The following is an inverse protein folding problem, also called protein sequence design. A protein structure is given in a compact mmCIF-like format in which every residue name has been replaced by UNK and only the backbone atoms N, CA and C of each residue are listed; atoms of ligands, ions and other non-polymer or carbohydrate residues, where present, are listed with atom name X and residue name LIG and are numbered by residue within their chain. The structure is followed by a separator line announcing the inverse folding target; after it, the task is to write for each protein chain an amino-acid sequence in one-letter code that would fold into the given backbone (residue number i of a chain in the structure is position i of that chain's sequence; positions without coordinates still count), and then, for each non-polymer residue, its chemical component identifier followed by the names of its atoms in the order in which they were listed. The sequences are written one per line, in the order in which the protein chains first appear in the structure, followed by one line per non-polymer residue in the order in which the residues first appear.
data_IF_928150872742
#
_entry.id   IF_928150872742
#
_cell.length_a   1.000
_cell.length_b   1.000
_cell.length_c   1.000
_cell.angle_alpha   90.00
_cell.angle_beta   90.00
_cell.angle_gamma   90.00
#
_symmetry.space_group_name_H-M   'P 1'
#
loop_
_entity.id
_entity.type
_entity.pdbx_description
1 polymer ?
#
# COMPACT_ATOMS: atom_id res chain seq x y z
N UNK A 1 -10.32 0.66 5.38
CA UNK A 1 -9.40 -0.50 5.79
C UNK A 1 -9.69 -2.10 5.22
N UNK A 2 -8.76 -2.73 4.39
CA UNK A 2 -9.36 -4.47 4.11
C UNK A 2 -9.22 -5.29 5.44
N UNK A 3 -10.36 -6.15 5.54
CA UNK A 3 -10.43 -7.31 6.19
C UNK A 3 -8.50 -7.95 6.15
N UNK A 4 -8.30 -8.94 6.93
CA UNK A 4 -7.07 -9.71 6.96
C UNK A 4 -7.12 -10.49 5.85
N UNK A 5 -8.36 -11.25 5.52
CA UNK A 5 -8.58 -12.25 4.57
C UNK A 5 -9.66 -11.41 3.45
N UNK A 6 -9.48 -10.29 3.56
CA UNK A 6 -10.48 -9.15 2.60
C UNK A 6 -9.94 -9.27 1.22
N UNK A 7 -10.63 -9.36 -0.01
CA UNK A 7 -10.63 -9.93 -1.40
C UNK A 7 -11.26 -8.52 -1.81
N UNK A 8 -10.40 -8.40 -2.53
CA UNK A 8 -10.74 -7.08 -3.34
C UNK A 8 -11.37 -8.18 -5.34
N UNK A 9 -12.56 -7.41 -5.57
CA UNK A 9 -12.75 -7.84 -6.78
C UNK A 9 -13.40 -6.86 -7.85
N UNK A 10 -12.53 -6.97 -8.65
CA UNK A 10 -12.41 -5.82 -10.19
C UNK A 10 -13.31 -6.09 -10.83
N UNK A 11 -14.01 -5.86 -11.68
CA UNK A 11 -14.86 -6.29 -12.71
C UNK A 11 -14.23 -5.74 -14.21
N UNK A 12 -13.61 -6.17 -14.73
CA UNK A 12 -12.95 -5.00 -16.06
C UNK A 12 -13.27 -5.74 -17.31
N UNK A 13 -13.20 -4.91 -18.43
CA UNK A 13 -13.43 -5.38 -19.37
C UNK A 13 -12.17 -5.67 -19.99
N UNK A 14 -12.42 -6.70 -21.08
CA UNK A 14 -10.84 -7.03 -21.40
C UNK A 14 -11.02 -7.29 -23.02
N UNK A 15 -11.77 -5.89 -23.22
CA UNK A 15 -11.50 -6.00 -25.35
C UNK A 15 -11.30 -4.34 -25.27
N UNK A 16 -10.46 -4.45 -26.33
CA UNK A 16 -10.20 -2.98 -26.69
C UNK A 16 -11.06 -1.60 -26.50
N UNK A 17 -10.81 -0.61 -26.22
CA UNK A 17 -9.51 -0.27 -25.35
C UNK A 17 -8.79 -0.66 -24.13
N UNK A 18 -10.00 -1.23 -23.53
CA UNK A 18 -9.47 -1.44 -21.81
C UNK A 18 -8.47 -2.57 -21.58
N UNK A 19 -8.46 -3.55 -22.08
CA UNK A 19 -7.26 -4.58 -21.96
C UNK A 19 -6.19 -3.96 -22.00
N UNK A 20 -5.85 -2.77 -22.64
CA UNK A 20 -4.54 -2.00 -22.37
C UNK A 20 -4.06 -1.29 -21.05
N UNK A 21 -5.50 -1.27 -20.17
CA UNK A 21 -4.90 -0.89 -18.78
C UNK A 21 -4.07 -2.02 -17.58
N UNK A 22 -3.87 -3.31 -18.02
CA UNK A 22 -3.16 -4.30 -17.78
C UNK A 22 -3.24 -4.41 -16.24
N UNK A 23 -4.35 -4.30 -15.71
CA UNK A 23 -4.97 -4.51 -14.25
C UNK A 23 -3.85 -5.37 -12.98
N UNK A 24 -3.36 -6.37 -13.95
CA UNK A 24 -2.71 -7.57 -13.09
C UNK A 24 -1.55 -6.66 -11.93
N UNK A 25 -0.81 -5.78 -13.07
CA UNK A 25 0.53 -5.26 -12.81
C UNK A 25 0.07 -4.20 -12.24
N UNK A 26 -0.75 -3.39 -12.74
CA UNK A 26 -1.44 -1.96 -11.54
C UNK A 26 -1.63 -2.40 -9.90
N UNK A 27 -2.12 -3.86 -10.04
CA UNK A 27 -2.43 -4.49 -8.43
C UNK A 27 -1.27 -4.91 -8.01
N UNK A 28 0.18 -5.63 -8.61
CA UNK A 28 1.00 -5.92 -7.92
C UNK A 28 2.04 -4.39 -7.90
N UNK A 29 1.97 -3.33 -8.59
CA UNK A 29 2.59 -2.32 -8.04
C UNK A 29 1.69 -1.71 -6.58
N UNK A 30 0.37 -2.14 -6.46
CA UNK A 30 -0.28 -1.67 -5.15
C UNK A 30 -0.07 -3.10 -3.94
N UNK A 31 1.29 -4.06 -4.03
CA UNK A 31 1.37 -5.05 -3.37
C UNK A 31 0.25 -5.88 -3.06
N UNK A 32 -0.85 -5.99 -4.47
CA UNK A 32 -1.60 -6.99 -4.47
C UNK A 32 -1.30 -8.18 -4.99
N UNK A 33 -1.56 -9.50 -4.57
CA UNK A 33 -1.96 -10.39 -5.75
C UNK A 33 -2.79 -11.39 -5.99
N UNK A 34 -3.17 -11.46 -7.63
CA UNK A 34 -4.39 -12.36 -8.05
C UNK A 34 -4.63 -13.64 -8.07
N UNK A 35 -5.32 -13.72 -6.87
CA UNK A 35 -5.41 -14.93 -6.43
C UNK A 35 -6.67 -15.95 -7.00
N UNK A 36 -7.53 -15.21 -7.97
CA UNK A 36 -8.85 -16.07 -8.20
C UNK A 36 -8.91 -14.76 -9.86
N UNK A 37 -9.40 -15.58 -10.82
CA UNK A 37 -9.79 -14.44 -12.38
C UNK A 37 -11.26 -15.75 -12.67
N UNK A 38 -12.93 -14.82 -12.98
CA UNK A 38 -13.60 -14.97 -12.88
C UNK A 38 -14.42 -14.71 -14.35
N UNK A 39 -15.32 -15.53 -14.44
CA UNK A 39 -16.53 -14.53 -16.42
C UNK A 39 -17.02 -13.81 -15.48
N UNK A 40 -17.31 -12.22 -16.04
CA UNK A 40 -17.99 -11.44 -15.25
C UNK A 40 -19.45 -11.89 -15.78
N UNK A 41 -20.63 -12.20 -15.01
CA UNK A 41 -22.01 -12.24 -15.38
C UNK A 41 -22.74 -11.05 -14.54
N UNK A 42 -23.51 -10.36 -15.54
CA UNK A 42 -24.22 -9.30 -15.10
C UNK A 42 -25.48 -9.93 -14.33
N UNK A 43 -25.99 -10.97 -14.43
CA UNK A 43 -26.90 -11.75 -13.90
C UNK A 43 -26.76 -12.12 -12.16
N UNK A 44 -25.56 -12.14 -12.13
CA UNK A 44 -24.96 -12.98 -10.43
C UNK A 44 -24.67 -11.46 -9.94
N UNK A 45 -25.35 -10.37 -10.52
CA UNK A 45 -25.16 -8.79 -9.58
C UNK A 45 -26.80 -8.04 -9.79
N UNK A 46 -27.78 -9.12 -9.23
CA UNK A 46 -28.89 -8.83 -9.51
C UNK A 46 -29.10 -6.83 -8.88
N UNK A 47 -29.35 -6.08 -9.54
CA UNK A 47 -29.59 -5.27 -9.69
C UNK A 47 -28.60 -3.70 -9.59
N UNK A 48 -27.34 -4.70 -10.61
CA UNK A 48 -26.46 -3.48 -11.09
C UNK A 48 -26.90 -3.51 -12.60
N UNK A 49 -26.66 -1.69 -12.74
CA UNK A 49 -26.94 -1.37 -14.45
C UNK A 49 -25.64 -0.53 -14.56
N UNK A 50 -25.48 -1.03 -15.61
CA UNK A 50 -24.15 -0.26 -15.83
C UNK A 50 -24.41 1.12 -16.76
N UNK A 51 -24.06 2.27 -15.89
CA UNK A 51 -24.06 3.46 -17.08
C UNK A 51 -23.21 4.52 -17.19
N UNK A 52 -23.17 4.88 -17.98
CA UNK A 52 -22.11 5.76 -18.70
C UNK A 52 -21.52 6.84 -17.44
N UNK A 53 -20.43 7.37 -17.47
CA UNK A 53 -20.48 8.65 -16.27
C UNK A 53 -20.36 9.94 -16.77
N UNK A 54 -20.28 9.73 -18.08
CA UNK A 54 -20.57 11.74 -18.73
C UNK A 54 -21.01 11.75 -20.12
N UNK A 55 -21.20 13.04 -20.32
CA UNK A 55 -21.47 13.25 -21.81
C UNK A 55 -23.16 13.63 -22.21
N UNK A 56 -23.53 13.36 -23.37
CA UNK A 56 -25.05 14.33 -23.42
C UNK A 56 -25.98 12.74 -23.14
N UNK A 57 -25.39 11.47 -23.14
CA UNK A 57 -25.69 9.94 -22.86
C UNK A 57 -25.47 9.56 -21.71
N UNK A 58 -24.80 10.73 -20.42
CA UNK A 58 -24.68 10.08 -19.14
C UNK A 58 -26.26 9.54 -18.52
N UNK A 59 -25.71 8.95 -17.58
CA UNK A 59 -26.66 7.61 -16.78
C UNK A 59 -27.17 6.57 -18.06
N UNK A 60 -27.03 6.32 -19.18
CA UNK A 60 -27.55 5.54 -20.04
C UNK A 60 -26.36 4.28 -20.16
N UNK A 61 -27.01 2.93 -20.53
CA UNK A 61 -26.37 1.77 -20.23
C UNK A 61 -25.22 1.80 -21.60
N UNK A 62 -24.07 0.72 -21.44
CA UNK A 62 -23.70 0.84 -22.61
C UNK A 62 -23.27 -0.70 -22.68
N UNK A 63 -22.73 -1.58 -23.45
CA UNK A 63 -22.38 -2.92 -24.50
C UNK A 63 -21.01 -3.27 -23.38
N UNK A 64 -21.45 -4.22 -22.58
CA UNK A 64 -20.38 -4.24 -21.45
C UNK A 64 -19.45 -5.31 -22.30
N UNK A 65 -19.83 -6.25 -23.49
CA UNK A 65 -18.85 -6.61 -23.72
C UNK A 65 -18.11 -7.97 -22.98
N UNK A 66 -17.09 -8.86 -23.12
CA UNK A 66 -16.05 -9.46 -22.64
C UNK A 66 -15.65 -8.63 -21.26
N UNK A 67 -15.94 -9.39 -20.19
CA UNK A 67 -15.53 -8.85 -19.16
C UNK A 67 -15.19 -10.46 -18.06
N UNK A 68 -14.60 -9.72 -17.31
CA UNK A 68 -13.63 -10.47 -15.67
C UNK A 68 -13.72 -10.14 -14.85
N UNK A 69 -14.04 -10.79 -13.24
CA UNK A 69 -13.76 -10.61 -12.64
C UNK A 69 -12.63 -10.98 -11.56
N UNK A 70 -11.32 -10.05 -11.60
CA UNK A 70 -10.16 -10.54 -10.84
C UNK A 70 -10.44 -10.06 -9.54
N UNK A 71 -9.57 -11.46 -8.92
CA UNK A 71 -9.50 -11.21 -7.17
C UNK A 71 -8.60 -11.42 -6.67
N UNK A 72 -8.37 -10.14 -6.07
CA UNK A 72 -7.05 -10.01 -5.53
C UNK A 72 -7.07 -10.06 -4.04
N UNK A 73 -5.95 -9.90 -3.56
CA UNK A 73 -5.91 -10.16 -1.87
C UNK A 73 -4.29 -9.31 -1.80
N UNK A 74 -4.24 -8.49 -0.45
CA UNK A 74 -2.89 -7.40 -0.30
C UNK A 74 -2.08 -9.28 -0.20
N UNK A 75 -0.86 -8.72 -0.99
CA UNK A 75 0.55 -9.26 -0.49
C UNK A 75 0.42 -9.60 0.94
N UNK A 76 -0.33 -10.61 1.41
CA UNK A 76 0.37 -10.91 2.78
C UNK A 76 2.42 -11.70 2.68
N UNK A 77 3.19 -10.88 2.80
CA UNK A 77 4.69 -11.37 3.33
C UNK A 77 4.33 -12.37 4.79
N UNK A 78 3.96 -13.16 3.84
CA UNK A 78 4.22 -14.24 5.59
C UNK A 78 5.66 -14.28 5.84
N UNK A 79 5.84 -13.33 7.08
CA UNK A 79 6.72 -13.75 8.21
C UNK A 79 6.25 -15.09 8.55
N UNK A 80 6.90 -15.97 8.62
CA UNK A 80 6.89 -17.16 9.06
C UNK A 80 6.94 -16.83 10.76
N UNK A 81 6.92 -17.88 11.05
CA UNK A 81 7.36 -17.52 12.44
C UNK A 81 8.45 -17.26 12.36
N UNK A 82 8.85 -16.14 12.88
CA UNK A 82 9.20 -14.78 13.69
C UNK A 82 10.87 -15.17 13.71
N UNK A 83 11.38 -16.16 13.80
CA UNK A 83 12.72 -16.92 14.08
C UNK A 83 13.47 -17.52 12.99
N UNK A 84 12.56 -17.05 11.67
CA UNK A 84 14.15 -17.41 10.58
C UNK A 84 14.43 -16.10 9.81
N UNK A 85 13.61 -15.37 9.40
CA UNK A 85 13.74 -13.98 8.49
C UNK A 85 13.93 -12.93 9.49
N UNK A 86 13.05 -12.83 10.67
CA UNK A 86 13.30 -11.84 11.69
C UNK A 86 14.10 -11.56 12.72
N UNK A 87 14.29 -12.93 12.99
CA UNK A 87 15.39 -13.27 13.71
C UNK A 87 17.29 -13.24 12.51
N UNK A 88 17.08 -13.85 11.11
CA UNK A 88 18.42 -13.14 10.61
C UNK A 88 18.53 -11.81 9.98
N UNK A 89 17.24 -11.16 10.29
CA UNK A 89 17.47 -9.84 9.67
C UNK A 89 18.28 -8.80 11.07
N UNK A 90 17.48 -9.63 12.43
CA UNK A 90 18.48 -9.04 13.78
C UNK A 90 19.49 -9.54 14.10
N UNK A 91 19.83 -10.64 13.78
CA UNK A 91 21.21 -11.39 13.65
C UNK A 91 22.20 -11.13 12.21
N UNK A 92 21.82 -10.58 11.65
CA UNK A 92 22.86 -10.10 10.41
C UNK A 92 23.39 -8.71 11.43
N UNK A 93 24.54 -8.60 10.95
CA UNK A 93 25.48 -8.00 11.91
C UNK A 93 24.93 -6.42 11.75
N UNK A 94 24.28 -6.15 12.24
CA UNK A 94 23.27 -4.46 12.57
C UNK A 94 24.61 -4.00 11.54
N UNK A 95 24.22 -3.12 10.41
CA UNK A 95 24.83 -1.89 9.96
C UNK A 95 25.20 -0.91 11.43
N UNK A 96 27.24 -1.07 11.42
CA UNK A 96 27.18 -0.37 12.92
C UNK A 96 25.91 0.78 13.59
N UNK A 97 25.55 0.26 14.31
CA UNK A 97 24.29 1.10 14.90
C UNK A 97 25.06 2.50 15.33
N UNK A 98 24.90 3.57 14.25
CA UNK A 98 24.98 4.82 14.45
C UNK A 98 23.68 5.47 14.92
N UNK A 99 23.60 5.43 16.24
CA UNK A 99 22.70 5.97 17.29
C UNK A 99 22.30 7.17 16.66
N UNK A 100 22.65 8.09 15.68
CA UNK A 100 22.48 8.79 14.73
C UNK A 100 21.15 8.93 13.56
N UNK A 101 20.94 7.39 13.53
CA UNK A 101 20.09 6.35 12.29
C UNK A 101 18.66 6.87 12.57
N UNK A 102 18.29 7.00 13.89
CA UNK A 102 17.18 7.23 14.22
C UNK A 102 16.65 8.63 14.34
N UNK A 103 17.38 9.31 14.81
CA UNK A 103 17.60 10.75 14.92
C UNK A 103 17.41 11.52 13.44
N UNK A 104 18.18 10.91 12.57
CA UNK A 104 18.32 11.51 11.01
C UNK A 104 16.62 10.92 10.41
N UNK A 105 16.41 10.08 10.72
CA UNK A 105 15.13 9.66 10.47
C UNK A 105 13.91 10.33 11.09
N UNK A 106 14.00 10.75 12.23
CA UNK A 106 12.95 11.49 12.85
C UNK A 106 13.39 13.48 12.26
N UNK A 107 14.74 13.58 12.03
CA UNK A 107 14.92 14.91 11.11
C UNK A 107 14.44 14.26 9.72
N UNK A 108 14.34 13.81 9.17
CA UNK A 108 14.25 13.88 7.72
C UNK A 108 12.45 13.30 7.15
N UNK A 109 12.33 12.62 8.15
CA UNK A 109 10.31 11.58 8.04
C UNK A 109 9.57 12.04 9.07
N UNK A 110 9.58 13.08 9.98
CA UNK A 110 8.92 13.71 11.03
C UNK A 110 8.44 14.07 10.59
N UNK A 111 8.08 15.17 9.62
CA UNK A 111 7.16 15.77 8.68
C UNK A 111 6.41 14.84 8.21
N UNK A 112 6.71 13.85 7.70
CA UNK A 112 5.95 12.63 6.67
C UNK A 112 4.97 12.04 7.83
N UNK A 113 5.76 11.70 8.90
CA UNK A 113 5.09 11.16 9.88
C UNK A 113 3.99 11.50 10.52
N UNK A 114 3.98 12.94 10.60
CA UNK A 114 2.82 13.83 11.40
C UNK A 114 1.51 14.24 10.31
N UNK A 115 2.13 13.98 9.17
CA UNK A 115 1.32 14.20 7.92
C UNK A 115 0.28 12.63 8.08
N UNK A 116 1.16 11.77 7.61
CA UNK A 116 0.47 10.51 7.55
C UNK A 116 -0.67 10.12 8.79
N UNK A 117 -0.07 10.61 10.43
CA UNK A 117 -0.98 10.63 11.58
C UNK A 117 -2.40 11.68 11.45
N UNK A 118 -2.36 12.65 10.91
CA UNK A 118 -3.29 13.68 10.21
C UNK A 118 -4.21 13.43 9.54
N UNK A 119 -3.37 12.99 8.34
CA UNK A 119 -4.48 11.75 7.30
C UNK A 119 -4.83 11.11 7.31
N UNK A 120 -4.61 10.28 8.72
CA UNK A 120 -5.25 9.19 8.68
C UNK A 120 -7.03 8.62 8.64
N UNK A 121 -7.31 7.55 8.06
CA UNK A 121 -8.80 7.60 7.03
C UNK A 121 -9.38 8.55 6.35
N UNK A 122 -8.29 9.92 6.13
CA UNK A 122 -8.86 10.54 5.38
C UNK A 122 -9.25 9.61 4.05
N UNK A 123 -10.50 9.87 3.08
CA UNK A 123 -10.57 9.67 1.55
C UNK A 123 -9.70 10.65 0.54
N UNK A 124 -9.48 11.69 1.11
CA UNK A 124 -8.84 12.51 -0.13
C UNK A 124 -7.27 12.24 -0.17
N UNK A 125 -6.37 11.38 0.69
CA UNK A 125 -5.52 11.21 0.79
C UNK A 125 -4.74 10.48 -0.52
N UNK A 126 -3.79 10.81 -1.24
CA UNK A 126 -2.79 10.06 -1.85
C UNK A 126 -1.75 9.76 -1.37
N UNK A 127 -2.05 8.67 -0.58
CA UNK A 127 -1.28 7.72 -0.28
C UNK A 127 0.21 7.25 -1.19
N UNK A 128 0.11 7.00 -1.78
CA UNK A 128 1.10 6.57 -3.26
C UNK A 128 2.01 7.67 -3.42
N UNK A 129 0.85 8.82 -3.80
CA UNK A 129 1.87 10.44 -3.64
C UNK A 129 2.54 11.03 -2.75
N UNK A 130 1.75 10.62 -1.99
CA UNK A 130 2.95 11.05 -0.32
C UNK A 130 3.82 10.35 0.21
N UNK A 131 3.86 8.94 -0.26
CA UNK A 131 4.73 7.76 0.66
C UNK A 131 6.15 8.20 -0.38
N UNK A 132 6.17 8.59 -1.71
CA UNK A 132 6.84 8.47 -3.01
C UNK A 132 7.70 10.01 -3.01
N UNK A 133 6.93 11.08 -2.46
CA UNK A 133 7.10 12.10 -2.42
C UNK A 133 7.94 12.80 -1.29
N UNK A 134 7.66 12.13 0.33
CA UNK A 134 8.24 12.22 1.44
C UNK A 134 10.11 11.31 1.09
N UNK A 135 10.32 10.22 0.43
CA UNK A 135 11.29 9.47 0.07
C UNK A 135 12.00 10.15 -0.98
N UNK A 136 11.56 10.72 -1.77
CA UNK A 136 12.25 11.48 -2.58
C UNK A 136 12.84 12.94 -1.86
N UNK A 137 12.16 13.87 -1.48
CA UNK A 137 12.14 14.88 -0.60
C UNK A 137 13.30 14.70 0.66
N UNK A 138 13.02 13.34 1.36
CA UNK A 138 14.04 12.83 2.53
C UNK A 138 14.93 12.45 1.83
N UNK A 139 15.66 12.20 0.83
CA UNK A 139 16.47 11.53 -0.05
C UNK A 139 17.35 13.08 -0.27
N UNK A 140 16.80 14.19 -0.80
CA UNK A 140 17.37 15.69 -0.84
C UNK A 140 18.10 16.13 0.67
N UNK A 141 17.15 15.84 1.68
CA UNK A 141 17.05 16.26 2.69
C UNK A 141 18.57 15.69 3.28
N UNK A 142 18.90 14.71 3.21
CA UNK A 142 19.38 13.74 3.10
C UNK A 142 21.34 14.31 2.78
N UNK A 143 20.87 13.94 1.31
CA UNK A 143 22.38 14.71 0.84
C UNK A 143 22.32 15.76 0.78
N UNK A 144 21.85 16.89 1.09
CA UNK A 144 22.29 18.24 1.76
C UNK A 144 23.31 18.20 2.88
N UNK A 145 23.01 17.61 3.40
CA UNK A 145 23.17 17.53 5.18
C UNK A 145 24.69 17.50 5.17
N UNK A 146 25.58 17.70 4.12
CA UNK A 146 27.31 17.73 4.11
C UNK A 146 27.73 17.14 3.37
N UNK A 147 29.42 17.47 2.96
CA UNK A 147 30.07 16.90 2.39
C UNK A 147 30.28 15.40 2.30
N UNK A 148 30.34 14.30 2.00
CA UNK A 148 30.64 12.69 2.23
C UNK A 148 29.64 11.46 2.60
N UNK A 149 28.32 12.22 2.77
CA UNK A 149 27.45 11.60 2.43
C UNK A 149 27.47 10.65 1.39
N UNK A 150 26.78 9.37 1.59
CA UNK A 150 27.39 8.35 0.72
C UNK A 150 25.38 7.81 0.74
N UNK A 151 24.84 7.79 -0.44
CA UNK A 151 23.40 7.09 -0.58
C UNK A 151 23.25 5.16 0.34
N UNK A 152 24.16 4.76 0.61
CA UNK A 152 24.27 3.26 1.57
C UNK A 152 24.06 3.81 3.46
N UNK A 153 24.39 5.61 3.24
CA UNK A 153 23.37 5.70 5.08
C UNK A 153 22.18 6.24 4.82
N UNK A 154 21.92 6.57 3.35
CA UNK A 154 20.26 6.91 3.10
C UNK A 154 19.18 5.76 3.09
N UNK A 155 19.81 4.36 2.80
CA UNK A 155 19.32 2.88 2.75
C UNK A 155 19.47 2.65 4.64
N UNK A 156 20.38 2.82 5.16
CA UNK A 156 20.35 2.95 6.99
C UNK A 156 19.16 3.93 7.28
N UNK A 157 18.84 4.81 6.91
CA UNK A 157 17.52 5.84 7.54
C UNK A 157 16.10 5.30 6.98
N UNK A 158 16.36 4.61 5.61
CA UNK A 158 15.03 3.80 5.27
C UNK A 158 14.35 2.22 6.08
N UNK A 159 15.96 1.87 6.06
CA UNK A 159 15.58 1.04 7.07
C UNK A 159 14.56 1.01 8.32
N UNK A 160 15.08 2.76 9.34
CA UNK A 160 14.34 2.94 10.12
C UNK A 160 12.99 3.15 10.29
N UNK A 161 13.07 3.88 9.09
CA UNK A 161 11.34 4.13 8.59
C UNK A 161 10.28 3.65 8.29
N UNK A 162 11.35 2.10 7.77
CA UNK A 162 10.37 0.99 7.30
C UNK A 162 10.24 0.03 8.67
N UNK A 163 11.13 0.48 10.33
CA UNK A 163 11.17 -0.07 10.61
C UNK A 163 9.52 0.48 12.14
N UNK A 164 10.12 1.34 12.06
CA UNK A 164 9.09 2.55 12.74
C UNK A 164 7.66 2.45 11.90
N UNK A 165 7.20 1.79 10.63
CA UNK A 165 6.45 1.86 9.62
C UNK A 165 5.88 0.57 10.40
N UNK A 166 6.60 -0.96 10.46
CA UNK A 166 6.14 -1.62 11.03
C UNK A 166 5.35 -1.87 12.52
N UNK A 167 6.06 -1.58 13.28
CA UNK A 167 5.75 -1.30 14.65
C UNK A 167 4.38 -0.23 14.58
N UNK A 168 4.27 1.27 14.17
CA UNK A 168 2.99 1.48 13.93
C UNK A 168 1.83 0.59 13.22
N UNK A 169 2.14 0.02 12.30
CA UNK A 169 0.93 -1.15 12.01
C UNK A 169 0.57 -2.36 12.38
N UNK A 170 1.57 -2.95 13.50
CA UNK A 170 1.39 -3.83 14.65
C UNK A 170 0.25 -3.06 15.63
N UNK A 171 0.92 -1.87 16.17
CA UNK A 171 0.15 -1.11 17.23
C UNK A 171 -1.64 -0.81 16.88
N UNK A 172 -1.55 -0.15 15.34
CA UNK A 172 -2.84 -0.27 15.19
C UNK A 172 -3.87 -1.10 14.89
N UNK A 173 -3.40 -2.64 14.47
CA UNK A 173 -4.17 -3.92 14.65
C UNK A 173 -4.10 -4.51 15.66
N UNK A 174 -3.49 -4.44 17.25
CA UNK A 174 -3.61 -4.31 18.71
C UNK A 174 -4.81 -3.49 18.68
N UNK A 175 -4.72 -2.25 18.41
CA UNK A 175 -5.19 -1.44 18.71
C UNK A 175 -7.70 -1.50 18.27
N UNK A 176 -7.06 -2.28 16.71
CA UNK A 176 -8.24 -2.58 16.36
C UNK A 176 -8.68 -3.69 16.99
N UNK A 177 -7.90 -4.70 17.45
CA UNK A 177 -8.52 -6.19 18.28
C UNK A 177 -8.92 -5.83 19.50
N UNK A 178 -8.93 -4.46 20.45
CA UNK A 178 -9.19 -4.44 21.18
C UNK A 178 -10.41 -3.51 21.54
N UNK A 179 -10.43 -2.96 20.54
CA UNK A 179 -11.65 -1.98 20.15
C UNK A 179 -12.70 -3.02 19.70
N UNK A 180 -12.56 -4.34 18.60
CA UNK A 180 -13.48 -5.28 18.29
C UNK A 180 -13.93 -6.43 19.42
N UNK A 181 -13.29 -6.17 20.91
CA UNK A 181 -13.59 -7.05 22.04
C UNK A 181 -14.29 -5.75 23.20
N UNK A 182 -14.62 -4.39 22.85
CA UNK A 182 -14.95 -4.15 23.81
C UNK A 182 -16.66 -3.35 23.30
N UNK A 183 -17.39 -4.05 21.86
CA UNK A 183 -18.85 -3.94 21.31
C UNK A 183 -19.56 -4.88 22.46
N UNK A 184 -20.24 -4.60 23.26
CA UNK A 184 -21.01 -5.35 24.08
C UNK A 184 -22.28 -4.61 23.72
#
# INVERSE_FOLDING_TARGET
MLWPDGEIHINHKITAPFDTWRIEELALECSLVLVGLDNFKIKDYPGYENKRGSGSRSDEPFPLGECRTFIFKPMVVQVGPASTSYEMMMTAPQPPHVDNNADECMRIFGDYLNHVEATFGSADCDVHHSVCEALRVGYERYMGGGFGRESSGYIGVLYELHHLSILRSQRLRNMRLVLDQQQW
#
